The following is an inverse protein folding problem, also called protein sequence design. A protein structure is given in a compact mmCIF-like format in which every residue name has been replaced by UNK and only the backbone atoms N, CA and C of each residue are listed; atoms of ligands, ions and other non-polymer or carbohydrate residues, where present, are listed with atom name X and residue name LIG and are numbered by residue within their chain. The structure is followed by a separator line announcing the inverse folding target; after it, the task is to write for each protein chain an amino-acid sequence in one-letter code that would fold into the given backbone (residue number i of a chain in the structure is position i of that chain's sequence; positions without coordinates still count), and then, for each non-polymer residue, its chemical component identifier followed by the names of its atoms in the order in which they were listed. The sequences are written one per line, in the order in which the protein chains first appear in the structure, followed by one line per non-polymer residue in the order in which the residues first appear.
data_IF_025918114959
#
_entry.id   IF_025918114959
#
_cell.length_a   1.000
_cell.length_b   1.000
_cell.length_c   1.000
_cell.angle_alpha   90.00
_cell.angle_beta   90.00
_cell.angle_gamma   90.00
#
_symmetry.space_group_name_H-M   'P 1'
#
loop_
_entity.id
_entity.type
_entity.pdbx_description
1 polymer ?
#
# COMPACT_ATOMS: atom_id res chain seq x y z
N UNK A 1 5.17 -4.58 -3.56
CA UNK A 1 5.09 -5.08 -2.61
C UNK A 1 5.55 -6.75 -2.56
N UNK A 2 5.31 -7.75 -4.19
CA UNK A 2 5.72 -8.99 -4.35
C UNK A 2 7.48 -9.03 -3.77
N UNK A 3 7.25 -9.80 -2.94
CA UNK A 3 8.79 -10.21 -2.44
C UNK A 3 9.44 -9.67 -1.11
N UNK A 4 8.37 -8.80 -0.55
CA UNK A 4 8.44 -8.26 0.81
C UNK A 4 7.60 -9.27 1.74
N UNK A 5 8.64 -8.42 3.15
CA UNK A 5 7.40 -9.23 4.02
C UNK A 5 6.73 -8.96 4.62
N UNK A 6 5.65 -9.29 5.22
CA UNK A 6 4.26 -8.92 5.65
C UNK A 6 4.77 -7.36 6.53
N UNK A 7 5.73 -7.30 7.45
CA UNK A 7 5.84 -6.00 7.92
C UNK A 7 6.52 -4.90 7.12
N UNK A 8 7.18 -5.34 6.39
CA UNK A 8 7.76 -4.33 5.19
C UNK A 8 6.60 -4.05 4.36
N UNK A 9 5.36 -4.62 3.76
CA UNK A 9 4.44 -4.02 2.78
C UNK A 9 3.65 -3.64 4.10
N UNK A 10 3.26 -3.50 5.04
CA UNK A 10 2.79 -2.74 6.10
C UNK A 10 2.83 -1.46 5.85
N UNK A 11 4.17 -1.37 5.98
CA UNK A 11 5.16 -0.14 5.72
C UNK A 11 4.83 0.91 4.92
N UNK A 12 4.04 0.22 3.64
CA UNK A 12 4.00 1.00 1.95
C UNK A 12 2.63 2.19 2.15
N UNK A 13 3.71 3.01 2.64
CA UNK A 13 2.70 4.73 2.95
C UNK A 13 2.46 5.12 1.44
N UNK A 14 1.63 5.71 1.25
CA UNK A 14 1.06 6.52 -0.04
C UNK A 14 2.20 7.30 -0.55
N UNK A 15 3.06 8.05 -0.26
CA UNK A 15 4.00 8.75 -0.22
C UNK A 15 5.21 8.04 -0.96
N UNK A 16 5.58 6.49 -0.32
CA UNK A 16 6.12 5.65 -1.02
C UNK A 16 5.51 5.54 -2.65
N UNK A 17 4.42 4.92 -2.19
CA UNK A 17 3.52 4.57 -3.59
C UNK A 17 3.98 5.38 -4.96
N UNK A 18 3.71 7.19 -4.48
CA UNK A 18 4.08 8.27 -5.18
C UNK A 18 5.43 8.83 -5.68
N UNK A 19 6.21 8.53 -4.70
CA UNK A 19 7.66 8.92 -5.09
C UNK A 19 8.45 7.76 -5.81
N UNK A 20 7.77 6.30 -5.93
CA UNK A 20 8.11 4.95 -6.93
C UNK A 20 7.66 5.74 -8.08
N UNK A 21 6.59 5.96 -8.43
CA UNK A 21 5.46 6.47 -9.20
C UNK A 21 6.38 7.97 -10.31
N UNK A 22 7.29 8.30 -9.81
CA UNK A 22 8.49 9.82 -10.16
C UNK A 22 7.44 10.86 -9.47
N UNK A 23 6.07 10.80 -8.60
CA UNK A 23 5.43 11.91 -8.06
C UNK A 23 3.96 11.64 -8.70
N UNK A 24 2.93 11.86 -8.28
CA UNK A 24 2.23 11.85 -8.97
C UNK A 24 0.91 13.11 -8.45
N UNK A 25 0.58 13.73 -9.86
CA UNK A 25 -0.09 15.29 -9.41
C UNK A 25 -1.45 15.05 -8.59
N UNK A 26 -1.47 16.15 -8.19
CA UNK A 26 -2.88 16.13 -6.97
C UNK A 26 -3.88 15.43 -7.24
N UNK A 27 -4.54 15.81 -8.36
CA UNK A 27 -5.82 14.94 -8.90
C UNK A 27 -5.60 13.50 -8.97
N UNK A 28 -4.81 12.78 -8.93
CA UNK A 28 -4.28 11.10 -8.85
C UNK A 28 -4.19 10.93 -7.75
N UNK A 29 -3.48 11.53 -6.81
CA UNK A 29 -3.26 11.16 -5.31
C UNK A 29 -4.35 10.31 -5.07
N UNK A 30 -5.84 10.93 -5.31
CA UNK A 30 -6.91 9.71 -4.75
C UNK A 30 -6.81 8.11 -5.18
N UNK A 31 -6.47 8.12 -6.31
CA UNK A 31 -6.67 6.51 -6.72
C UNK A 31 -4.91 5.61 -6.33
N UNK A 32 -3.67 6.65 -5.95
CA UNK A 32 -2.90 6.29 -5.05
C UNK A 32 -3.39 5.81 -3.68
N UNK A 33 -4.37 6.82 -2.78
CA UNK A 33 -4.28 6.54 -1.59
C UNK A 33 -5.49 4.95 -1.70
N UNK A 34 -6.20 4.63 -2.42
CA UNK A 34 -7.12 3.68 -2.57
C UNK A 34 -6.27 2.33 -3.06
N UNK A 35 -5.16 2.49 -2.99
CA UNK A 35 -3.88 1.10 -3.82
C UNK A 35 -3.38 0.64 -2.36
N UNK A 36 -3.19 2.14 -1.86
CA UNK A 36 -2.23 1.91 -0.37
C UNK A 36 -3.28 0.94 0.93
N UNK A 37 -4.71 1.45 0.36
CA UNK A 37 -5.55 1.48 1.45
C UNK A 37 -5.70 -0.01 1.68
N UNK A 38 -5.68 -0.62 0.23
CA UNK A 38 -6.31 -1.92 -0.62
C UNK A 38 -5.42 -3.26 -0.01
N UNK A 39 -4.12 -2.58 -0.19
CA UNK A 39 -2.96 -3.12 0.25
C UNK A 39 -2.85 -3.75 1.85
N UNK A 40 -3.42 -2.94 2.65
CA UNK A 40 -3.31 -2.51 3.92
C UNK A 40 -4.64 -3.60 4.11
N UNK A 41 -5.82 -3.32 4.03
CA UNK A 41 -6.98 -4.04 3.88
C UNK A 41 -6.59 -5.72 3.93
N UNK A 42 -5.84 -5.98 2.58
CA UNK A 42 -5.56 -7.61 1.97
C UNK A 42 -5.17 -8.01 3.42
N UNK A 43 -3.31 -7.46 4.15
CA UNK A 43 -2.51 -7.93 4.40
C UNK A 43 -3.18 -8.18 6.41
N UNK A 44 -4.16 -7.41 6.23
CA UNK A 44 -5.29 -7.30 7.96
C UNK A 44 -5.82 -8.93 7.61
N UNK A 45 -6.86 -8.69 6.75
CA UNK A 45 -7.73 -10.21 6.62
C UNK A 45 -6.99 -11.30 6.72
N UNK A 46 -5.39 -11.40 5.49
CA UNK A 46 -4.63 -12.60 5.97
C UNK A 46 -4.21 -12.82 7.19
N UNK A 47 -3.94 -11.44 8.11
CA UNK A 47 -3.63 -11.88 8.84
C UNK A 47 -4.79 -12.27 9.96
N UNK A 48 -5.83 -11.78 9.85
CA UNK A 48 -7.07 -12.14 10.92
C UNK A 48 -7.30 -13.96 10.02
N UNK A 49 -7.30 -14.30 8.99
CA UNK A 49 -7.09 -15.55 8.76
C UNK A 49 -6.46 -16.52 9.11
N UNK A 50 -4.88 -16.00 9.13
CA UNK A 50 -4.35 -17.23 9.47
C UNK A 50 -4.19 -17.16 11.42
N UNK A 51 -5.15 -16.42 12.31
CA UNK A 51 -5.22 -16.89 13.41
C UNK A 51 -6.60 -17.90 13.30
#
# INVERSE_FOLDING_TARGET
AMGKTIKEAKQISLKDVAGELGGLPPIKMHCSNMAADALHKAIEDYLQKSK
#
